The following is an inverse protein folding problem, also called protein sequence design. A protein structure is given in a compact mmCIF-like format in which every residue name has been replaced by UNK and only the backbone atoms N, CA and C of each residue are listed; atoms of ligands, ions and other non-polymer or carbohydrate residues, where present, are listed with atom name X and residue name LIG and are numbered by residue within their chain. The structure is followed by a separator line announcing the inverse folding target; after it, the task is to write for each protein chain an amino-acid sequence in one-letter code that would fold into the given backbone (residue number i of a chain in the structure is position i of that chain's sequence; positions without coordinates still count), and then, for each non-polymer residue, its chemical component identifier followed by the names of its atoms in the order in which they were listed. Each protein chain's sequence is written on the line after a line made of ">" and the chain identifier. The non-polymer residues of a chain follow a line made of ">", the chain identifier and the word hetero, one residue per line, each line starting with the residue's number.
data_IF_303705819224
#
_entry.id   IF_303705819224
#
_cell.length_a   1.000
_cell.length_b   1.000
_cell.length_c   1.000
_cell.angle_alpha   90.00
_cell.angle_beta   90.00
_cell.angle_gamma   90.00
#
_symmetry.space_group_name_H-M   'P 1'
#
loop_
_entity.id
_entity.type
_entity.pdbx_description
1 polymer ?
#
# COMPACT_ATOMS: atom_id res chain seq x y z
N UNK A 1 -11.02 12.60 23.15
CA UNK A 1 -11.03 14.15 23.35
C UNK A 1 -12.39 14.67 23.31
N UNK A 2 -12.79 14.81 24.43
CA UNK A 2 -14.40 16.05 24.74
C UNK A 2 -14.54 16.09 23.38
N UNK A 3 -15.79 16.20 22.62
CA UNK A 3 -16.24 16.00 21.11
C UNK A 3 -15.82 16.32 20.09
N UNK A 4 -13.66 15.83 20.20
CA UNK A 4 -13.65 15.13 18.43
C UNK A 4 -13.06 13.83 18.72
N UNK A 5 -13.76 12.77 19.07
CA UNK A 5 -13.33 11.86 19.15
C UNK A 5 -12.51 10.55 20.39
N UNK A 6 -12.82 9.67 19.67
CA UNK A 6 -11.37 8.73 20.00
C UNK A 6 -10.36 8.81 19.66
N UNK A 7 -8.96 8.84 20.44
CA UNK A 7 -7.93 8.92 19.79
C UNK A 7 -6.55 8.36 20.21
N UNK A 8 -6.16 7.45 19.92
CA UNK A 8 -5.16 6.05 20.43
C UNK A 8 -3.65 6.22 20.33
N UNK A 9 -3.14 5.41 20.51
CA UNK A 9 -1.28 6.02 20.49
C UNK A 9 -0.72 4.22 20.82
N UNK A 10 -0.08 4.20 19.83
CA UNK A 10 -0.01 3.49 19.13
C UNK A 10 1.86 2.93 19.23
N UNK A 11 2.38 2.07 19.76
CA UNK A 11 3.82 1.41 19.25
C UNK A 11 3.65 -0.34 18.37
N UNK A 12 4.30 -0.14 17.42
CA UNK A 12 4.35 -0.76 16.85
C UNK A 12 5.80 -1.21 16.19
N UNK A 13 5.75 -2.48 15.41
CA UNK A 13 6.80 -3.07 14.62
C UNK A 13 6.37 -3.23 13.28
N UNK A 14 7.20 -3.13 12.26
CA UNK A 14 6.52 -3.15 10.40
C UNK A 14 7.07 -4.14 9.96
N UNK A 15 6.81 -4.78 9.13
CA UNK A 15 7.61 -6.07 8.63
C UNK A 15 7.31 -5.87 7.15
N UNK A 16 8.25 -6.00 6.31
CA UNK A 16 8.33 -6.23 4.93
C UNK A 16 7.08 -6.97 4.14
N UNK A 17 6.47 -6.70 3.41
CA UNK A 17 5.21 -7.62 2.94
C UNK A 17 5.78 -8.35 2.41
N UNK A 18 6.63 -8.37 1.28
CA UNK A 18 7.42 -9.51 0.78
C UNK A 18 8.37 -10.98 1.28
N UNK A 19 9.50 -10.18 2.26
CA UNK A 19 10.64 -11.09 2.83
C UNK A 19 9.49 -11.17 4.13
N UNK A 20 8.30 -10.66 5.15
CA UNK A 20 8.30 -10.93 6.34
C UNK A 20 9.62 -10.02 7.05
N UNK A 21 10.94 -9.55 7.14
CA UNK A 21 11.68 -9.10 7.42
C UNK A 21 11.21 -8.13 8.38
N UNK A 22 11.84 -7.65 9.59
CA UNK A 22 11.80 -6.28 10.23
C UNK A 22 11.93 -5.05 9.60
N UNK A 23 10.88 -4.58 8.67
CA UNK A 23 11.03 -3.01 8.27
C UNK A 23 11.31 -1.69 9.71
N UNK A 24 11.18 -2.35 10.60
CA UNK A 24 11.21 -0.60 11.56
C UNK A 24 10.14 -0.82 12.73
N UNK A 25 10.21 0.28 13.53
CA UNK A 25 9.35 0.35 14.53
C UNK A 25 9.12 1.64 14.01
N UNK A 26 7.43 1.77 14.91
CA UNK A 26 6.57 3.05 14.34
C UNK A 26 6.05 3.81 15.67
N UNK A 27 5.88 4.96 15.94
CA UNK A 27 5.15 5.41 17.07
C UNK A 27 3.63 6.27 15.98
N UNK A 28 2.83 6.29 16.65
CA UNK A 28 1.75 6.66 16.08
C UNK A 28 0.07 7.09 16.46
N UNK A 29 -0.42 7.75 16.12
CA UNK A 29 -1.66 8.92 16.97
C UNK A 29 -2.50 8.44 15.42
N UNK A 30 -4.04 7.92 16.40
CA UNK A 30 -5.04 7.74 15.30
C UNK A 30 -6.15 8.35 16.22
N UNK A 31 -6.44 9.67 15.43
CA UNK A 31 -8.12 9.81 16.07
C UNK A 31 -9.23 9.60 15.21
N UNK A 32 -9.96 8.88 15.61
CA UNK A 32 -11.27 8.41 14.77
C UNK A 32 -12.61 9.88 15.29
N UNK A 33 -12.60 10.65 14.84
CA UNK A 33 -13.56 11.49 14.91
C UNK A 33 -15.07 11.22 14.82
N UNK A 34 -15.76 11.97 15.63
CA UNK A 34 -17.47 11.63 15.65
C UNK A 34 -18.02 11.76 14.64
N UNK A 35 -17.43 12.39 13.58
CA UNK A 35 -18.01 13.11 12.33
C UNK A 35 -17.88 12.06 11.38
N UNK A 36 -18.52 11.92 10.34
CA UNK A 36 -18.31 11.09 8.94
C UNK A 36 -17.22 11.43 8.00
N UNK A 37 -15.66 11.59 9.06
CA UNK A 37 -14.72 11.91 8.02
C UNK A 37 -13.53 11.17 8.44
N UNK A 38 -12.99 10.41 7.59
CA UNK A 38 -11.49 9.70 7.74
C UNK A 38 -10.85 10.08 8.78
N UNK A 39 -10.26 8.80 9.34
CA UNK A 39 -9.19 9.21 10.74
C UNK A 39 -8.14 9.92 10.38
N UNK A 40 -7.38 10.77 11.72
CA UNK A 40 -6.65 11.39 11.30
C UNK A 40 -5.59 10.81 11.59
N UNK A 41 -4.49 10.70 11.14
CA UNK A 41 -3.30 9.57 11.67
C UNK A 41 -1.67 10.67 11.13
N UNK A 42 -1.07 10.43 12.59
CA UNK A 42 0.26 11.40 12.74
C UNK A 42 0.69 9.66 12.83
N UNK A 43 2.30 9.61 12.02
CA UNK A 43 2.92 8.29 12.27
C UNK A 43 4.38 9.19 12.32
N UNK A 44 5.54 8.56 12.81
CA UNK A 44 6.95 8.26 12.54
C UNK A 44 7.42 7.06 12.97
N UNK A 45 8.34 7.03 11.90
CA UNK A 45 8.60 5.39 11.84
C UNK A 45 10.62 5.10 11.71
N UNK A 46 10.87 4.59 12.28
CA UNK A 46 12.25 4.44 12.53
C UNK A 46 12.49 3.18 11.74
N UNK A 47 13.33 3.15 10.11
CA UNK A 47 13.10 2.19 9.38
C UNK A 47 14.44 1.73 9.78
N UNK A 48 14.68 -0.12 9.18
CA UNK A 48 16.11 -0.79 9.59
C UNK A 48 16.81 -0.46 7.83
N UNK A 49 16.02 -0.56 7.09
CA UNK A 49 16.70 0.06 5.83
C UNK A 49 17.19 1.68 6.35
N UNK A 50 18.40 1.97 4.96
CA UNK A 50 18.74 3.46 4.85
C UNK A 50 18.11 3.99 4.09
N UNK A 51 17.58 5.39 3.50
CA UNK A 51 16.91 6.03 2.87
C UNK A 51 17.78 5.43 1.25
N UNK A 52 18.89 5.37 1.01
CA UNK A 52 19.51 4.92 -0.31
C UNK A 52 18.78 3.42 -0.81
N UNK A 53 18.96 2.61 0.15
CA UNK A 53 18.23 1.14 0.08
C UNK A 53 16.72 1.45 -0.67
N UNK A 54 16.10 1.76 0.11
CA UNK A 54 14.79 2.16 -0.03
C UNK A 54 14.33 2.88 -1.52
N UNK A 55 15.07 3.93 -1.88
CA UNK A 55 15.30 4.54 -3.33
C UNK A 55 16.03 3.89 -4.39
N UNK A 56 16.83 2.85 -3.82
CA UNK A 56 17.07 1.74 -5.31
C UNK A 56 16.12 0.80 -5.10
N UNK A 57 15.44 0.30 -4.52
CA UNK A 57 14.22 -0.62 -4.64
C UNK A 57 12.91 -0.47 -5.11
N UNK A 58 12.55 1.41 -4.78
CA UNK A 58 12.14 1.80 -5.68
C UNK A 58 12.18 1.60 -7.14
N UNK A 59 13.51 2.52 -7.46
CA UNK A 59 13.87 2.30 -8.69
C UNK A 59 14.08 0.88 -9.17
N UNK A 60 14.31 0.33 -8.78
CA UNK A 60 14.40 -1.36 -9.56
C UNK A 60 12.59 -1.43 -10.00
N UNK A 61 12.09 -1.26 -8.89
CA UNK A 61 10.41 -1.38 -9.13
C UNK A 61 10.13 -0.82 -10.37
N UNK A 62 10.08 0.90 -10.28
CA UNK A 62 9.91 1.41 -11.57
C UNK A 62 10.92 1.07 -12.65
N UNK A 63 11.93 0.76 -12.72
CA UNK A 63 12.86 0.39 -14.19
C UNK A 63 11.65 -0.68 -14.56
N UNK A 64 11.23 -2.13 -13.79
CA UNK A 64 10.58 -3.03 -13.90
C UNK A 64 9.35 -2.76 -14.82
N UNK A 65 8.29 -1.75 -14.27
CA UNK A 65 7.45 -1.39 -15.12
C UNK A 65 7.62 -0.46 -16.57
N UNK A 66 9.09 0.15 -16.52
CA UNK A 66 9.26 0.58 -17.70
C UNK A 66 9.68 -0.33 -18.92
N UNK A 67 10.65 -0.92 -18.62
CA UNK A 67 11.48 -2.19 -19.26
C UNK A 67 10.14 -2.71 -19.87
N UNK A 68 8.80 -2.98 -19.43
CA UNK A 68 7.81 -4.28 -20.16
C UNK A 68 7.31 -3.61 -21.51
N UNK A 69 7.88 -4.38 -22.49
CA UNK A 69 7.23 -3.87 -23.80
C UNK A 69 5.71 -4.11 -23.93
N UNK A 70 5.19 -4.66 -23.26
CA UNK A 70 3.18 -4.98 -22.90
C UNK A 70 2.87 -4.16 -22.09
N UNK A 71 1.84 -4.07 -22.11
CA UNK A 71 0.69 -3.42 -20.80
C UNK A 71 0.57 -4.34 -19.88
N UNK A 72 0.63 -4.09 -18.75
CA UNK A 72 0.05 -4.82 -17.71
C UNK A 72 -1.34 -5.33 -17.70
N UNK A 73 -1.55 -6.46 -17.89
CA UNK A 73 -3.00 -6.74 -17.90
C UNK A 73 -3.07 -8.06 -16.63
N UNK A 74 -3.92 -8.36 -16.40
CA UNK A 74 -4.16 -9.06 -15.13
C UNK A 74 -5.73 -9.63 -14.23
N UNK A 75 -5.57 -10.83 -14.11
CA UNK A 75 -6.79 -10.80 -12.92
C UNK A 75 -7.08 -11.38 -11.96
N UNK A 76 -7.50 -11.05 -10.94
CA UNK A 76 -7.64 -12.36 -9.68
C UNK A 76 -6.06 -12.33 -9.04
N UNK A 77 -5.51 -11.10 -8.74
CA UNK A 77 -4.21 -11.32 -8.40
C UNK A 77 -4.42 -11.29 -7.04
N UNK A 78 -3.87 -11.70 -6.12
CA UNK A 78 -3.12 -13.09 -6.02
C UNK A 78 -4.23 -14.06 -6.68
N UNK A 79 -4.00 -15.18 -7.06
CA UNK A 79 -5.16 -16.38 -7.32
C UNK A 79 -5.70 -16.99 -6.75
N UNK A 80 -6.57 -17.71 -6.46
CA UNK A 80 -7.14 -19.14 -5.82
C UNK A 80 -5.94 -19.53 -4.39
N UNK A 81 -5.03 -19.82 -5.08
CA UNK A 81 -3.55 -20.35 -4.13
C UNK A 81 -2.62 -19.26 -3.50
N UNK A 82 -2.73 -17.66 -3.62
CA UNK A 82 -2.07 -17.30 -2.62
C UNK A 82 -1.03 -16.40 -3.71
N UNK A 83 -0.84 -17.58 -5.25
CA UNK A 83 -0.06 -17.01 -6.23
C UNK A 83 0.35 -15.63 -6.92
N UNK A 84 1.57 -15.39 -7.29
CA UNK A 84 1.32 -13.68 -8.28
C UNK A 84 2.38 -14.26 -8.96
N UNK A 85 1.99 -13.90 -10.53
CA UNK A 85 3.05 -13.98 -11.78
C UNK A 85 3.62 -12.96 -11.43
N UNK A 86 5.32 -13.54 -11.56
CA UNK A 86 6.20 -12.30 -11.27
C UNK A 86 6.12 -10.93 -12.11
N UNK A 87 5.48 -11.14 -13.50
CA UNK A 87 5.06 -9.85 -14.59
C UNK A 87 4.11 -9.10 -13.55
N UNK A 88 3.22 -9.62 -12.60
CA UNK A 88 1.97 -8.98 -12.09
C UNK A 88 2.62 -8.21 -11.08
N UNK A 89 3.24 -8.71 -10.52
CA UNK A 89 4.15 -8.02 -9.20
C UNK A 89 4.16 -6.57 -8.77
N UNK A 90 4.63 -5.81 -10.09
CA UNK A 90 4.71 -4.47 -10.03
C UNK A 90 2.68 -3.85 -9.72
N UNK A 91 1.72 -4.69 -10.03
CA UNK A 91 0.85 -4.02 -10.26
C UNK A 91 0.11 -4.70 -8.45
N UNK A 92 0.40 -5.60 -8.32
CA UNK A 92 0.29 -5.49 -6.91
C UNK A 92 0.72 -5.53 -5.75
N UNK A 93 2.28 -4.67 -6.40
CA UNK A 93 2.95 -3.71 -5.10
C UNK A 93 1.77 -2.36 -4.84
N UNK A 94 2.23 -1.82 -6.32
CA UNK A 94 0.85 -0.52 -6.36
C UNK A 94 -0.22 -0.63 -6.02
N UNK A 95 -1.35 -2.04 -6.35
CA UNK A 95 -2.07 -2.10 -5.71
C UNK A 95 -2.55 -2.04 -4.20
N UNK A 96 -1.28 -2.95 -3.38
CA UNK A 96 -1.18 -2.99 -1.67
C UNK A 96 -1.19 -1.34 -1.19
N UNK A 97 0.40 -0.55 -2.00
CA UNK A 97 -0.13 1.02 -1.66
C UNK A 97 -1.31 1.58 -1.64
N UNK A 98 -1.81 1.70 -2.61
CA UNK A 98 -3.20 2.36 -3.27
C UNK A 98 -4.02 1.71 -2.80
N UNK A 99 -4.38 0.78 -2.41
CA UNK A 99 -5.75 0.50 -1.48
C UNK A 99 -5.56 0.50 0.12
N UNK A 100 -4.30 0.92 0.79
CA UNK A 100 -4.25 1.35 1.86
C UNK A 100 -4.84 2.77 2.03
N UNK A 101 -4.58 3.92 1.15
CA UNK A 101 -5.45 5.11 0.97
C UNK A 101 -6.91 4.51 0.86
N UNK A 102 -7.66 4.06 0.24
CA UNK A 102 -9.43 3.71 0.63
C UNK A 102 -9.39 2.90 1.84
N UNK A 103 -8.52 1.65 2.36
CA UNK A 103 -8.67 1.08 3.31
C UNK A 103 -8.45 2.41 4.78
N UNK A 104 -7.62 3.37 4.71
CA UNK A 104 -7.90 4.51 5.89
C UNK A 104 -8.78 5.35 5.95
N UNK A 105 -9.25 5.71 4.59
CA UNK A 105 -10.16 6.79 4.27
C UNK A 105 -11.79 6.29 4.56
N UNK A 106 -11.86 4.84 4.31
CA UNK A 106 -12.76 3.83 4.99
C UNK A 106 -13.27 3.72 6.14
N UNK A 107 -12.01 3.27 6.95
CA UNK A 107 -11.78 2.94 8.50
C UNK A 107 -12.51 3.70 9.33
N UNK A 108 -13.38 2.85 10.56
CA UNK A 108 -13.99 3.47 11.49
C UNK A 108 -13.57 2.11 12.79
N UNK A 109 -13.59 3.33 13.95
CA UNK A 109 -12.62 2.46 14.97
C UNK A 109 -12.89 0.79 15.26
N UNK A 110 -14.35 0.41 14.37
CA UNK A 110 -14.89 -1.01 14.46
C UNK A 110 -14.83 -1.36 13.27
N UNK A 111 -14.18 -1.65 12.32
CA UNK A 111 -14.06 -2.02 10.79
C UNK A 111 -12.39 -1.37 10.53
N UNK A 112 -11.73 -2.65 9.97
CA UNK A 112 -10.84 -2.79 9.44
C UNK A 112 -10.86 -3.34 8.21
N UNK A 113 -9.88 -2.87 7.21
CA UNK A 113 -10.32 -3.03 5.81
C UNK A 113 -8.67 -3.95 5.35
N UNK A 114 -8.93 -4.92 4.42
CA UNK A 114 -7.40 -5.82 4.38
C UNK A 114 -7.90 -6.21 2.75
N UNK A 115 -6.42 -5.73 1.95
CA UNK A 115 -6.38 -6.17 0.47
C UNK A 115 -6.72 -7.39 0.24
N UNK A 116 -7.69 -8.06 -0.21
CA UNK A 116 -8.05 -9.46 -0.27
C UNK A 116 -6.92 -10.02 -1.72
N UNK A 117 -7.34 -9.51 -2.97
CA UNK A 117 -7.39 -9.48 -4.21
C UNK A 117 -7.59 -8.17 -5.37
N UNK A 118 -6.45 -8.12 -6.25
CA UNK A 118 -6.90 -7.44 -7.43
C UNK A 118 -8.05 -8.34 -8.28
N UNK A 119 -9.33 -7.81 -8.39
CA UNK A 119 -9.97 -8.66 -9.61
C UNK A 119 -9.52 -8.25 -11.05
N UNK A 120 -9.32 -6.98 -11.25
CA UNK A 120 -8.84 -6.84 -12.50
C UNK A 120 -7.87 -5.90 -12.60
N UNK A 121 -6.97 -5.45 -13.49
CA UNK A 121 -5.95 -4.78 -13.53
C UNK A 121 -5.70 -4.36 -15.19
N UNK A 122 -5.30 -3.21 -15.41
CA UNK A 122 -4.92 -2.91 -16.55
C UNK A 122 -4.19 -1.69 -16.77
N UNK A 123 -2.99 -1.73 -17.28
CA UNK A 123 -2.35 -0.34 -17.73
C UNK A 123 -2.82 0.46 -18.76
N UNK A 124 -3.03 1.52 -18.99
CA UNK A 124 -3.14 2.86 -19.60
C UNK A 124 -1.97 2.54 -20.52
N UNK A 125 -1.74 2.41 -21.77
CA UNK A 125 -0.79 2.74 -22.52
C UNK A 125 -0.81 4.34 -23.02
N UNK A 126 0.07 5.01 -22.88
CA UNK A 126 0.27 5.88 -22.62
C UNK A 126 1.74 7.08 -23.49
N UNK A 127 1.81 7.83 -23.84
CA UNK A 127 3.45 8.67 -24.39
C UNK A 127 3.96 9.26 -23.22
N UNK A 128 3.56 9.43 -22.28
CA UNK A 128 3.73 10.23 -20.73
C UNK A 128 4.42 9.29 -19.76
N UNK A 129 5.40 9.84 -19.46
CA UNK A 129 6.13 9.05 -18.16
C UNK A 129 5.10 8.67 -16.94
N UNK A 130 3.68 9.40 -16.85
CA UNK A 130 3.59 8.48 -15.76
C UNK A 130 2.90 7.36 -15.99
N UNK A 131 3.18 6.26 -15.13
CA UNK A 131 2.30 4.69 -15.19
C UNK A 131 1.14 5.07 -14.65
N UNK A 132 -0.03 4.48 -15.59
CA UNK A 132 -1.55 4.48 -14.88
C UNK A 132 -1.69 2.92 -15.21
N UNK A 133 -2.39 2.74 -14.31
CA UNK A 133 -3.43 1.59 -13.46
C UNK A 133 -4.41 1.70 -13.13
N UNK A 134 -5.58 0.77 -13.91
CA UNK A 134 -6.79 0.99 -13.11
C UNK A 134 -7.02 -0.31 -12.83
N UNK A 135 -7.12 -0.36 -11.42
CA UNK A 135 -7.58 -2.09 -10.63
C UNK A 135 -9.07 -1.80 -11.02
#
# INVERSE_FOLDING_TARGET
>A
IPDSGHKYYLQFTTEDYKSGENAGSCLATVLYPKTKSPPVVSIKCMHTQDQKQIQEEDNKLYQKIRQQTKAIIGNNIPDSYGNIEPALEPAWALAVAGSSYIMWEKSTENLGYFMAQVKSVKQWVSKVEITRLRY
#
